data_IF_712855429769
#
_entry.id   IF_712855429769
#
_cell.length_a   1.000
_cell.length_b   1.000
_cell.length_c   1.000
_cell.angle_alpha   90.00
_cell.angle_beta   90.00
_cell.angle_gamma   90.00
#
_symmetry.space_group_name_H-M   'P 1'
#
loop_
_entity.id
_entity.type
_entity.pdbx_description
1 polymer ?
#
# COMPACT_ATOMS: atom_id res chain seq x y z
N UNK A 1 -11.88 -10.50 15.34
CA UNK A 1 -10.88 -10.18 14.18
C UNK A 1 -9.65 -9.65 15.16
N UNK A 2 -8.42 -10.31 15.43
CA UNK A 2 -7.15 -9.77 15.55
C UNK A 2 -6.78 -9.18 14.74
N UNK A 3 -5.99 -7.03 15.64
CA UNK A 3 -5.20 -6.92 14.51
C UNK A 3 -4.00 -6.59 15.43
N UNK A 4 -2.94 -6.37 14.58
CA UNK A 4 -1.60 -6.20 15.01
C UNK A 4 -1.21 -5.32 14.63
N UNK A 5 -0.67 -3.63 15.13
CA UNK A 5 0.01 -2.83 14.75
C UNK A 5 1.68 -3.13 14.85
N UNK A 6 2.13 -2.86 13.80
CA UNK A 6 3.64 -3.00 13.54
C UNK A 6 4.48 -1.61 12.57
N UNK A 7 5.85 -1.62 12.49
CA UNK A 7 6.07 -0.94 11.54
C UNK A 7 7.33 -1.64 11.31
N UNK A 8 7.72 -1.28 10.17
CA UNK A 8 8.97 -1.66 9.25
C UNK A 8 9.62 -0.65 8.77
N UNK A 9 10.92 -1.14 7.93
CA UNK A 9 12.15 0.28 7.44
C UNK A 9 11.42 0.13 6.03
N UNK A 10 10.85 1.12 5.43
CA UNK A 10 10.93 1.20 4.29
C UNK A 10 11.85 1.33 3.08
N UNK A 11 11.84 2.15 2.01
CA UNK A 11 12.76 1.80 0.85
C UNK A 11 13.59 3.07 1.56
N UNK A 12 13.35 4.08 1.79
CA UNK A 12 14.28 5.28 2.70
C UNK A 12 14.69 5.08 3.46
N UNK A 13 14.41 4.10 4.39
CA UNK A 13 14.88 3.91 5.88
C UNK A 13 14.46 4.67 6.81
N UNK A 14 12.90 5.33 6.39
CA UNK A 14 12.16 5.72 6.94
C UNK A 14 11.06 4.30 7.72
N UNK A 15 10.12 4.22 9.21
CA UNK A 15 9.80 3.50 9.55
C UNK A 15 7.88 3.90 9.02
N UNK A 16 7.38 2.53 8.28
CA UNK A 16 6.45 2.76 7.37
C UNK A 16 5.63 2.01 9.00
N UNK A 17 4.57 2.99 9.02
CA UNK A 17 3.02 2.04 9.90
C UNK A 17 2.49 1.43 9.28
N UNK A 18 2.48 0.19 9.70
CA UNK A 18 0.96 -1.02 9.57
C UNK A 18 0.18 -1.51 10.53
N UNK A 19 -0.81 -2.15 9.61
CA UNK A 19 -1.62 -2.78 10.56
C UNK A 19 -2.20 -4.02 9.28
N UNK A 20 -1.66 -5.30 10.70
CA UNK A 20 -2.14 -6.70 9.88
C UNK A 20 -3.57 -7.25 10.77
N UNK A 21 -4.64 -7.20 10.11
CA UNK A 21 -5.68 -7.97 10.26
C UNK A 21 -5.80 -9.49 9.88
N UNK A 22 -5.88 -10.12 11.04
CA UNK A 22 -6.13 -11.68 10.74
C UNK A 22 -7.59 -12.18 10.86
N UNK A 23 -7.34 -13.14 10.16
CA UNK A 23 -9.15 -13.81 10.39
C UNK A 23 -9.57 -14.32 12.10
N UNK A 24 -10.86 -14.54 11.92
CA UNK A 24 -11.48 -14.50 13.48
C UNK A 24 -10.74 -16.06 14.28
N UNK A 25 -10.06 -16.71 13.48
CA UNK A 25 -9.78 -18.20 13.86
C UNK A 25 -8.59 -18.30 13.86
N UNK A 26 -7.78 -17.17 13.45
CA UNK A 26 -6.25 -16.61 13.67
C UNK A 26 -5.62 -17.70 12.56
N UNK A 27 -6.22 -18.79 11.82
CA UNK A 27 -5.29 -19.56 10.93
C UNK A 27 -5.75 -18.75 9.57
N UNK A 28 -4.63 -17.79 9.37
CA UNK A 28 -4.63 -17.40 7.78
C UNK A 28 -4.14 -18.31 7.01
N UNK A 29 -5.11 -18.43 5.49
CA UNK A 29 -4.86 -19.15 4.95
C UNK A 29 -3.85 -18.54 3.85
N UNK A 30 -3.61 -17.33 3.58
CA UNK A 30 -2.66 -16.49 2.63
C UNK A 30 -2.78 -15.26 2.88
N UNK A 31 -1.31 -14.75 3.13
CA UNK A 31 -1.39 -13.39 3.45
C UNK A 31 -1.08 -12.58 1.87
N UNK A 32 -1.98 -11.22 2.14
CA UNK A 32 -2.22 -10.09 1.46
C UNK A 32 -1.46 -8.63 1.67
N UNK A 33 -1.01 -8.12 0.73
CA UNK A 33 -0.99 -6.88 1.13
C UNK A 33 -1.59 -5.94 -0.09
N UNK A 34 -2.48 -5.00 1.46
CA UNK A 34 -2.89 -4.11 0.52
C UNK A 34 -2.67 -2.62 0.65
N UNK A 35 -2.46 -1.97 -0.78
CA UNK A 35 -1.88 -0.42 -0.90
C UNK A 35 -2.91 0.41 -1.37
N UNK A 36 -3.15 1.25 -0.42
CA UNK A 36 -4.39 2.42 -0.72
C UNK A 36 -3.75 3.86 -1.70
N UNK A 37 -4.48 4.83 -1.89
CA UNK A 37 -3.87 5.87 -3.13
C UNK A 37 -3.56 6.73 -2.03
N UNK A 38 -2.83 7.54 -3.08
CA UNK A 38 -1.58 8.59 -2.01
C UNK A 38 -1.91 10.07 -1.83
N UNK A 39 -3.80 10.00 -1.93
CA UNK A 39 -4.25 11.00 -0.69
C UNK A 39 -4.70 9.96 -0.20
N UNK A 40 -4.85 9.14 0.09
CA UNK A 40 -5.44 8.20 1.45
C UNK A 40 -4.48 8.14 2.57
N UNK A 41 -5.21 7.05 3.38
CA UNK A 41 -4.40 6.15 4.53
C UNK A 41 -4.94 5.06 4.64
N UNK A 42 -4.39 4.20 5.28
CA UNK A 42 -4.96 2.50 5.77
C UNK A 42 -6.32 2.54 6.40
N UNK A 43 -6.24 3.83 6.93
CA UNK A 43 -7.60 4.18 7.58
C UNK A 43 -8.97 4.46 6.88
N UNK A 44 -9.04 4.69 6.14
CA UNK A 44 -10.25 4.92 5.30
C UNK A 44 -11.68 3.93 4.96
N UNK A 45 -12.40 4.09 4.95
CA UNK A 45 -13.69 3.47 5.57
C UNK A 45 -13.76 2.50 4.38
N UNK A 46 -13.51 2.74 2.69
CA UNK A 46 -13.63 1.66 2.06
C UNK A 46 -12.76 0.46 2.13
N UNK A 47 -11.30 1.15 2.05
CA UNK A 47 -9.92 0.36 2.42
C UNK A 47 -10.71 -0.72 3.99
N UNK A 48 -11.01 -0.33 5.32
CA UNK A 48 -11.73 -1.31 6.33
C UNK A 48 -12.28 -2.29 5.86
N UNK A 49 -13.43 -1.99 4.95
CA UNK A 49 -14.50 -2.54 4.63
C UNK A 49 -13.73 -3.98 3.61
N UNK A 50 -12.97 -3.07 2.69
CA UNK A 50 -12.02 -4.09 1.42
C UNK A 50 -11.56 -5.50 2.58
N UNK A 51 -10.54 -4.79 3.64
CA UNK A 51 -9.76 -5.85 4.53
C UNK A 51 -10.61 -6.37 5.25
N UNK A 52 -11.89 -6.33 5.80
CA UNK A 52 -13.04 -6.89 6.51
C UNK A 52 -13.28 -8.44 6.10
N UNK A 53 -13.75 -7.61 4.77
CA UNK A 53 -14.40 -8.52 3.62
C UNK A 53 -13.48 -10.29 3.09
N UNK A 54 -11.60 -9.63 3.15
CA UNK A 54 -11.19 -10.53 2.90
C UNK A 54 -10.62 -11.65 4.29
N UNK A 55 -10.57 -10.82 5.52
CA UNK A 55 -10.11 -10.76 6.49
C UNK A 55 -11.30 -12.54 6.72
N UNK A 56 -12.83 -11.96 6.33
CA UNK A 56 -14.13 -13.55 6.35
C UNK A 56 -13.82 -14.24 5.77
N UNK A 57 -12.94 -14.22 4.85
CA UNK A 57 -12.60 -15.21 3.69
C UNK A 57 -11.07 -15.94 4.36
N UNK A 58 -10.24 -15.60 5.32
CA UNK A 58 -9.68 -16.57 5.73
C UNK A 58 -8.32 -15.72 5.76
N UNK A 59 -8.16 -15.09 4.84
CA UNK A 59 -7.15 -13.80 4.47
C UNK A 59 -6.48 -12.95 6.04
N UNK A 60 -5.20 -13.27 5.85
CA UNK A 60 -4.30 -12.47 7.12
C UNK A 60 -3.82 -10.80 5.59
N UNK A 61 -4.46 -9.29 6.19
CA UNK A 61 -4.32 -8.39 5.20
C UNK A 61 -3.35 -7.52 5.95
N UNK A 62 -1.73 -7.65 5.41
CA UNK A 62 -1.09 -6.30 5.84
C UNK A 62 -1.18 -4.87 5.07
N UNK A 63 -1.97 -3.91 5.84
CA UNK A 63 -1.97 -2.54 4.94
C UNK A 63 -0.92 -1.34 5.75
N UNK A 64 -0.77 -0.86 5.20
CA UNK A 64 0.30 0.18 5.56
C UNK A 64 0.23 1.43 4.69
N UNK A 65 0.76 2.62 5.78
CA UNK A 65 1.03 3.99 4.81
C UNK A 65 2.46 3.92 4.33
N UNK A 66 2.15 4.62 2.80
CA UNK A 66 3.42 4.93 2.35
C UNK A 66 4.92 6.13 3.26
N UNK A 67 5.69 6.12 2.72
CA UNK A 67 6.80 7.19 3.55
C UNK A 67 6.07 8.29 2.98
N UNK A 68 6.16 8.85 4.70
CA UNK A 68 5.72 10.61 4.06
C UNK A 68 3.79 10.40 4.11
N UNK A 69 3.30 9.54 4.35
CA UNK A 69 1.66 9.51 4.21
C UNK A 69 1.32 8.93 6.21
N UNK A 70 0.33 9.21 6.35
CA UNK A 70 -0.97 8.83 7.21
C UNK A 70 0.26 9.10 9.18
N UNK A 71 0.69 7.69 9.16
CA UNK A 71 1.50 7.47 10.40
C UNK A 71 2.94 6.76 9.84
N UNK A 72 3.20 7.17 8.77
CA UNK A 72 4.42 6.73 8.56
C UNK A 72 5.80 7.93 8.72
N UNK A 73 6.93 7.46 8.75
CA UNK A 73 7.87 8.65 8.99
C UNK A 73 8.35 8.85 7.34
N UNK A 74 9.23 9.91 6.92
CA UNK A 74 9.17 10.54 5.74
C UNK A 74 8.88 11.50 5.12
N UNK A 75 8.94 12.10 4.28
CA UNK A 75 8.76 13.38 3.68
C UNK A 75 8.17 12.83 2.41
N UNK A 76 6.85 13.12 2.11
CA UNK A 76 5.71 12.89 1.06
C UNK A 76 6.66 12.96 -0.38
N UNK A 77 7.02 14.52 -0.41
CA UNK A 77 7.81 15.47 -0.99
C UNK A 77 8.88 14.52 -1.60
N UNK A 78 9.74 13.83 -0.90
CA UNK A 78 11.06 13.73 -1.35
C UNK A 78 10.67 12.23 -2.28
N UNK A 79 9.86 11.85 -1.90
CA UNK A 79 8.92 10.10 -2.72
C UNK A 79 8.71 10.20 -3.97
N UNK A 80 8.75 9.15 -4.72
CA UNK A 80 8.55 9.41 -6.28
C UNK A 80 7.95 7.93 -6.65
N UNK A 81 7.12 7.36 -7.50
CA UNK A 81 6.72 6.16 -8.03
C UNK A 81 7.49 4.93 -7.81
N UNK A 82 8.92 4.98 -7.91
CA UNK A 82 9.61 3.75 -7.85
C UNK A 82 9.61 3.61 -6.01
N UNK A 83 9.85 4.30 -5.46
CA UNK A 83 10.64 4.67 -3.82
C UNK A 83 8.55 3.98 -3.38
N UNK A 84 7.81 4.11 -3.98
CA UNK A 84 6.34 3.51 -3.68
C UNK A 84 6.59 1.99 -4.04
N UNK A 85 6.90 1.57 -4.88
CA UNK A 85 7.05 0.21 -5.48
C UNK A 85 8.06 -0.55 -4.26
N UNK A 86 9.11 0.01 -4.09
CA UNK A 86 10.23 -0.55 -3.45
C UNK A 86 9.29 -0.30 -1.76
N UNK A 87 8.55 0.66 -1.13
CA UNK A 87 7.95 -0.03 0.36
C UNK A 87 7.53 -1.22 -0.07
N UNK A 88 6.44 -1.14 -1.31
CA UNK A 88 5.85 -2.62 -1.23
C UNK A 88 6.43 -4.12 -0.99
N UNK A 89 7.64 -3.47 -1.59
CA UNK A 89 8.66 -4.78 -1.74
C UNK A 89 9.18 -5.14 -0.48
N UNK A 90 9.36 -3.78 0.68
CA UNK A 90 9.94 -3.75 2.02
C UNK A 90 8.82 -4.45 2.91
N UNK A 91 7.58 -4.20 2.15
CA UNK A 91 6.28 -5.04 3.03
C UNK A 91 6.27 -6.23 2.93
N UNK A 92 6.54 -6.93 1.75
CA UNK A 92 6.47 -8.05 1.19
C UNK A 92 7.48 -8.79 2.13
N UNK A 93 8.79 -8.63 2.36
CA UNK A 93 10.18 -9.20 3.15
C UNK A 93 9.95 -8.95 4.55
N UNK A 94 8.96 -7.77 5.17
CA UNK A 94 8.55 -7.97 6.47
C UNK A 94 7.71 -9.36 6.51
N UNK A 95 6.85 -9.09 6.10
CA UNK A 95 6.06 -10.36 6.54
C UNK A 95 6.32 -11.91 5.54
N UNK A 96 7.69 -12.17 5.20
CA UNK A 96 8.19 -13.23 4.83
C UNK A 96 8.84 -13.42 6.05
N UNK A 97 9.91 -12.28 6.19
CA UNK A 97 10.82 -12.63 7.62
C UNK A 97 9.60 -13.06 8.62
N UNK A 98 8.67 -12.72 9.14
CA UNK A 98 8.11 -12.49 10.41
C UNK A 98 7.14 -13.34 10.67
N UNK A 99 5.91 -13.65 9.64
CA UNK A 99 4.90 -14.48 9.26
C UNK A 99 5.02 -15.23 8.17
N UNK A 100 4.37 -14.87 7.11
CA UNK A 100 4.59 -15.89 6.04
C UNK A 100 4.49 -14.76 4.88
N UNK A 101 5.39 -15.61 3.67
CA UNK A 101 5.56 -14.33 2.29
C UNK A 101 3.95 -14.17 2.10
N UNK A 102 3.72 -13.30 1.33
CA UNK A 102 2.75 -12.88 0.73
C UNK A 102 2.32 -13.31 -0.34
N UNK A 103 1.13 -13.74 -0.44
CA UNK A 103 1.08 -14.54 -2.12
C UNK A 103 -0.28 -13.49 -2.87
N UNK A 104 -0.56 -12.50 -2.32
CA UNK A 104 -1.14 -11.58 -3.08
C UNK A 104 -1.11 -10.19 -2.95
N UNK A 105 -1.34 -9.52 -3.92
CA UNK A 105 -1.37 -7.63 -4.01
C UNK A 105 -2.92 -7.50 -3.87
N UNK A 106 -2.85 -6.29 -3.34
CA UNK A 106 -4.45 -5.72 -3.94
C UNK A 106 -4.11 -4.00 -3.88
N UNK A 107 -4.49 -3.49 -4.56
CA UNK A 107 -4.38 -2.21 -4.97
C UNK A 107 -5.56 -0.99 -4.94
N UNK A 108 -5.33 0.08 -4.75
CA UNK A 108 -6.56 1.09 -4.82
C UNK A 108 -6.16 2.48 -5.43
N UNK A 109 -6.43 2.62 -6.66
CA UNK A 109 -6.22 3.72 -7.48
C UNK A 109 -4.80 3.96 -8.13
N UNK A 110 -3.69 4.76 -7.55
CA UNK A 110 -2.55 4.95 -7.53
C UNK A 110 -1.85 3.72 -6.86
N UNK A 111 -2.38 3.29 -5.94
CA UNK A 111 -1.56 2.32 -5.28
C UNK A 111 -1.92 0.65 -6.37
N UNK A 112 -3.04 0.52 -7.15
CA UNK A 112 -3.52 -0.50 -8.17
C UNK A 112 -2.43 -0.39 -9.23
N UNK A 113 -1.47 0.81 -9.59
CA UNK A 113 -0.81 0.67 -10.36
C UNK A 113 1.12 0.28 -9.81
N UNK A 114 0.96 0.43 -8.46
CA UNK A 114 1.99 0.39 -7.91
C UNK A 114 2.12 -1.42 -7.58
N UNK A 115 0.98 -1.83 -7.18
CA UNK A 115 0.74 -3.57 -7.10
C UNK A 115 1.36 -4.10 -8.06
N UNK A 116 0.75 -3.74 -9.54
CA UNK A 116 1.13 -4.21 -11.18
C UNK A 116 2.67 -4.44 -10.92
N UNK A 117 3.82 -3.35 -10.66
CA UNK A 117 4.65 -3.30 -11.24
C UNK A 117 5.75 -3.90 -9.79
N UNK A 118 4.99 -4.16 -9.09
CA UNK A 118 5.64 -4.74 -7.42
C UNK A 118 5.37 -6.08 -7.84
N UNK A 119 4.30 -6.76 -8.03
CA UNK A 119 4.47 -8.42 -8.28
C UNK A 119 5.30 -8.61 -9.96
N UNK A 120 5.70 -8.00 -10.07
CA UNK A 120 7.07 -8.93 -11.11
C UNK A 120 8.06 -8.68 -10.45
N UNK A 121 8.39 -7.91 -9.65
CA UNK A 121 9.90 -7.76 -8.27
C UNK A 121 9.52 -8.65 -6.80
N UNK A 122 8.46 -9.44 -6.66
CA UNK A 122 8.11 -10.42 -5.70
C UNK A 122 7.81 -11.85 -6.25
N UNK A 123 8.97 -12.17 -6.20
CA UNK A 123 8.40 -13.95 -6.55
C UNK A 123 7.22 -14.78 -5.95
N UNK A 124 6.97 -14.50 -4.91
CA UNK A 124 5.75 -15.31 -4.13
C UNK A 124 4.38 -14.91 -4.72
N UNK A 125 4.28 -13.88 -5.25
CA UNK A 125 3.05 -13.25 -5.24
C UNK A 125 2.64 -14.21 -6.81
N UNK A 126 1.30 -14.54 -6.48
CA UNK A 126 0.74 -15.36 -7.94
C UNK A 126 -0.75 -14.41 -7.88
N UNK A 127 -1.02 -13.91 -7.43
CA UNK A 127 -2.24 -13.36 -7.68
C UNK A 127 -2.62 -11.38 -7.73
N UNK A 128 -2.76 -10.58 -8.10
CA UNK A 128 -2.97 -8.99 -7.74
C UNK A 128 -4.35 -8.71 -8.37
N UNK A 129 -5.09 -7.89 -7.44
CA UNK A 129 -6.67 -7.94 -7.62
C UNK A 129 -6.01 -5.29 -7.48
N UNK A 130 -6.54 -4.95 -8.51
CA UNK A 130 -7.04 -3.80 -8.81
C UNK A 130 -7.81 -3.30 -8.53
N UNK A 131 -8.27 -2.12 -7.74
CA UNK A 131 -9.76 -1.24 -7.85
C UNK A 131 -9.90 0.35 -8.48
N UNK A 132 -9.84 0.38 -9.62
CA UNK A 132 -9.44 1.95 -10.46
C UNK A 132 -8.37 2.35 -10.23
N UNK A 133 -7.51 1.15 -10.74
CA UNK A 133 -6.15 1.57 -10.99
C UNK A 133 -5.77 2.31 -12.54
N UNK A 134 -5.34 3.51 -12.75
CA UNK A 134 -4.86 4.06 -13.51
C UNK A 134 -4.36 3.14 -14.96
N UNK A 135 -4.44 3.32 -15.94
CA UNK A 135 -3.77 2.42 -17.09
C UNK A 135 -2.76 3.06 -17.65
N UNK A 136 -2.56 4.61 -17.53
CA UNK A 136 -1.67 5.42 -18.08
C UNK A 136 -0.83 6.41 -16.37
N UNK A 137 0.26 6.41 -16.14
CA UNK A 137 0.16 7.32 -15.05
C UNK A 137 0.26 8.53 -15.70
N UNK A 138 0.17 8.90 -17.26
CA UNK A 138 -0.03 10.37 -17.70
C UNK A 138 -1.14 11.11 -17.41
N UNK A 139 -1.99 10.19 -16.87
CA UNK A 139 -3.21 10.99 -16.85
C UNK A 139 -3.16 11.55 -14.95
N UNK A 140 -2.67 10.83 -14.37
CA UNK A 140 -2.21 12.16 -13.21
C UNK A 140 -1.48 13.45 -13.58
N UNK A 141 -0.72 14.25 -14.44
CA UNK A 141 -0.07 14.66 -14.74
C UNK A 141 -0.65 15.86 -15.46
N UNK A 142 -2.17 16.04 -15.71
CA UNK A 142 -3.07 16.88 -15.45
C UNK A 142 -3.30 17.62 -14.66
N UNK A 143 -3.82 16.88 -13.64
CA UNK A 143 -4.44 17.60 -12.35
C UNK A 143 -3.30 18.06 -11.20
N UNK A 144 -1.65 17.34 -11.39
CA UNK A 144 -0.35 18.29 -11.22
C UNK A 144 -0.03 19.18 -12.04
N UNK A 145 -0.37 19.71 -13.21
CA UNK A 145 -0.09 20.53 -14.20
C UNK A 145 -1.26 21.94 -13.73
N UNK A 146 -2.78 21.63 -13.70
CA UNK A 146 -3.44 22.62 -12.84
C UNK A 146 -3.13 23.17 -11.79
N UNK A 147 -2.58 22.26 -10.68
CA UNK A 147 -2.20 22.48 -9.48
C UNK A 147 -0.56 23.54 -9.62
N UNK A 148 0.38 23.26 -10.49
CA UNK A 148 1.26 23.58 -10.56
C UNK A 148 1.07 25.11 -11.14
N UNK A 149 -0.20 25.89 -12.05
CA UNK A 149 -0.27 26.95 -12.12
C UNK A 149 -0.56 28.12 -11.01
N UNK A 150 -1.91 27.05 -10.10
CA UNK A 150 -2.02 27.53 -9.08
C UNK A 150 -0.89 27.80 -7.83
N UNK A 151 0.02 26.94 -7.76
CA UNK A 151 1.28 27.24 -6.49
C UNK A 151 2.29 28.12 -7.30
N UNK A 152 2.62 28.43 -8.85
CA UNK A 152 3.44 29.60 -9.16
C UNK A 152 2.64 30.80 -8.58
N UNK A 153 1.33 31.12 -9.01
CA UNK A 153 0.58 32.14 -9.10
C UNK A 153 0.64 32.45 -6.73
N UNK A 154 0.32 31.48 -6.11
CA UNK A 154 0.03 31.88 -4.69
C UNK A 154 1.32 31.69 -3.86
N UNK A 155 2.36 31.06 -4.58
CA UNK A 155 3.35 30.71 -3.57
C UNK A 155 3.23 29.24 -2.62
N UNK A 156 2.29 28.74 -2.33
CA UNK A 156 2.10 27.72 -1.39
C UNK A 156 1.81 26.38 -2.56
#
# INVERSE_FOLDING_TARGET
MKKERIKFDGSMGDQLAAEINFPADDHAHNFVIFAHCFTCNKNLNAVKNIILGMTKKGFAVLSFDFTGLGQSEGEFSETNFSSNIEDLIKASEYLENNYQAASMLVGHSLGGAAVLMAAAKIDSITAVATIGAPSQPDHVLHLIEDGKEEIKENGE
#
